data_IF_355374142401
#
_entry.id   IF_355374142401
#
_cell.length_a   1.000
_cell.length_b   1.000
_cell.length_c   1.000
_cell.angle_alpha   90.00
_cell.angle_beta   90.00
_cell.angle_gamma   90.00
#
_symmetry.space_group_name_H-M   'P 1'
#
loop_
_entity.id
_entity.type
_entity.pdbx_description
1 polymer ?
#
# COMPACT_ATOMS: atom_id res chain seq x y z
N UNK A 1 18.33 0.07 13.09
CA UNK A 1 16.98 -1.03 13.41
C UNK A 1 16.91 -2.13 13.56
N UNK A 2 16.72 -3.20 14.81
CA UNK A 2 17.00 -4.02 15.16
C UNK A 2 15.92 -5.19 14.21
N UNK A 3 16.79 -6.31 14.01
CA UNK A 3 15.96 -7.37 12.98
C UNK A 3 14.85 -7.67 13.47
N UNK A 4 13.70 -7.54 13.12
CA UNK A 4 12.68 -7.71 13.64
C UNK A 4 12.13 -9.26 13.15
N UNK A 5 12.51 -9.47 11.89
CA UNK A 5 12.45 -10.98 11.18
C UNK A 5 12.84 -12.20 11.88
N UNK A 6 13.50 -12.39 12.76
CA UNK A 6 13.80 -14.08 12.97
C UNK A 6 12.71 -14.67 13.34
N UNK A 7 12.24 -15.17 11.88
CA UNK A 7 11.69 -16.44 12.05
C UNK A 7 12.38 -17.68 12.76
N UNK A 8 12.43 -18.10 14.12
CA UNK A 8 12.58 -19.24 14.56
C UNK A 8 12.65 -19.13 16.30
N UNK A 9 11.53 -20.00 16.49
CA UNK A 9 11.92 -20.48 18.05
C UNK A 9 12.77 -21.32 18.35
N UNK A 10 13.82 -20.93 18.82
CA UNK A 10 15.18 -21.91 18.88
C UNK A 10 15.79 -20.75 19.86
N UNK A 11 16.32 -21.30 20.87
CA UNK A 11 17.02 -20.50 21.97
C UNK A 11 18.68 -20.09 20.38
N UNK A 12 19.23 -18.61 20.61
CA UNK A 12 19.89 -18.48 19.77
C UNK A 12 21.29 -19.17 20.41
N UNK A 13 21.82 -19.86 19.55
CA UNK A 13 23.33 -19.78 19.54
C UNK A 13 23.72 -18.58 18.71
N UNK A 14 23.98 -17.84 19.45
CA UNK A 14 24.78 -16.58 18.44
C UNK A 14 25.93 -17.10 17.78
N UNK A 15 24.55 -17.83 16.35
CA UNK A 15 25.51 -17.72 15.25
C UNK A 15 26.20 -16.20 14.80
N UNK A 16 27.54 -16.73 14.35
CA UNK A 16 28.21 -15.47 13.49
C UNK A 16 27.71 -14.99 12.19
N UNK A 17 26.91 -15.72 12.22
CA UNK A 17 26.40 -15.11 10.35
C UNK A 17 24.55 -15.11 10.32
N UNK A 18 24.70 -13.79 10.99
CA UNK A 18 22.92 -13.29 10.76
C UNK A 18 23.40 -12.73 9.68
N UNK A 19 22.74 -13.46 8.64
CA UNK A 19 22.36 -12.57 7.29
C UNK A 19 21.58 -11.74 7.39
N UNK A 20 21.70 -10.55 7.80
CA UNK A 20 20.54 -9.58 7.88
C UNK A 20 19.68 -9.19 6.55
N UNK A 21 18.56 -9.88 6.54
CA UNK A 21 17.88 -9.22 5.48
C UNK A 21 17.51 -7.85 5.22
N UNK A 22 18.21 -7.15 4.34
CA UNK A 22 17.70 -5.54 4.17
C UNK A 22 16.61 -5.25 3.65
N UNK A 23 15.40 -4.87 3.43
CA UNK A 23 14.02 -4.63 2.85
C UNK A 23 14.84 -3.09 2.79
N UNK A 24 14.04 -3.07 1.38
CA UNK A 24 14.10 -2.04 0.60
C UNK A 24 12.86 -1.26 0.05
N UNK A 25 12.79 -0.31 -0.69
CA UNK A 25 11.44 0.49 -1.20
C UNK A 25 11.60 1.10 -2.63
N UNK A 26 11.31 0.87 -3.41
CA UNK A 26 11.37 1.63 -4.52
C UNK A 26 10.68 2.67 -5.13
N UNK A 27 11.41 4.17 -4.83
CA UNK A 27 10.32 5.51 -5.28
C UNK A 27 9.07 5.92 -6.42
N UNK A 28 8.16 6.03 -6.14
CA UNK A 28 7.21 6.52 -7.31
C UNK A 28 6.52 7.80 -6.97
N UNK A 29 5.67 8.49 -8.09
CA UNK A 29 5.75 9.72 -7.97
C UNK A 29 3.72 9.79 -7.90
N UNK A 30 3.55 10.43 -7.27
CA UNK A 30 2.21 11.15 -7.87
C UNK A 30 2.18 12.11 -7.80
N UNK A 31 0.94 12.49 -9.22
CA UNK A 31 1.41 13.70 -9.93
C UNK A 31 -0.01 13.99 -10.82
N UNK A 32 0.32 15.43 -10.76
CA UNK A 32 -1.23 16.08 -11.70
C UNK A 32 -1.06 16.68 -13.12
N UNK A 33 -1.36 16.75 -14.11
CA UNK A 33 -1.03 17.49 -15.40
C UNK A 33 -2.19 18.82 -15.45
N UNK A 34 -1.99 19.77 -15.83
CA UNK A 34 -3.20 21.12 -15.73
C UNK A 34 -2.46 21.46 -17.57
N UNK A 35 -3.19 21.01 -18.03
CA UNK A 35 -3.20 22.32 -19.39
C UNK A 35 -3.58 23.69 -18.91
N UNK A 36 -2.49 24.72 -19.92
CA UNK A 36 -2.72 25.85 -19.29
C UNK A 36 -2.71 26.94 -20.91
N UNK A 37 -3.49 26.13 -21.90
CA UNK A 37 -4.22 26.43 -22.85
C UNK A 37 -5.65 27.68 -22.51
N UNK A 38 -5.94 27.49 -21.24
CA UNK A 38 -7.30 28.53 -20.55
C UNK A 38 -6.26 30.13 -20.58
N UNK A 39 -7.19 30.91 -21.11
CA UNK A 39 -7.26 32.15 -21.39
C UNK A 39 -7.35 32.68 -20.10
N UNK A 40 -7.02 34.25 -19.61
CA UNK A 40 -6.98 34.62 -18.40
C UNK A 40 -6.48 34.34 -17.43
N UNK A 41 -5.57 32.97 -17.19
CA UNK A 41 -5.03 32.79 -16.23
C UNK A 41 -3.33 32.88 -15.90
N UNK A 42 -2.51 33.70 -14.87
CA UNK A 42 -1.18 33.57 -15.03
C UNK A 42 -0.79 32.08 -14.74
N UNK A 43 0.70 32.52 -14.78
CA UNK A 43 1.32 30.92 -14.80
C UNK A 43 1.76 30.76 -12.56
N UNK A 44 1.46 31.77 -12.19
CA UNK A 44 1.13 31.20 -10.67
C UNK A 44 -0.16 30.46 -10.39
N UNK A 45 -0.87 31.22 -10.96
CA UNK A 45 -2.44 30.32 -11.00
C UNK A 45 -2.74 29.14 -11.43
N UNK A 46 -1.88 28.63 -12.54
CA UNK A 46 -1.68 27.86 -13.15
C UNK A 46 -1.16 26.55 -11.94
N UNK A 47 -0.01 26.99 -11.45
CA UNK A 47 0.71 26.41 -10.61
C UNK A 47 -0.35 25.85 -9.31
N UNK A 48 -0.69 26.89 -8.70
CA UNK A 48 -1.72 27.29 -7.69
C UNK A 48 -3.16 25.77 -8.08
N UNK A 49 -3.41 26.03 -8.92
CA UNK A 49 -4.47 25.16 -9.62
C UNK A 49 -4.07 23.29 -9.37
N UNK A 50 -2.32 23.63 -9.75
CA UNK A 50 -2.16 22.36 -9.84
C UNK A 50 -1.85 21.94 -8.48
N UNK A 51 -1.28 22.16 -7.97
CA UNK A 51 -1.20 22.03 -6.00
C UNK A 51 -2.60 21.38 -5.30
N UNK A 52 -3.51 22.56 -5.97
CA UNK A 52 -4.95 21.94 -5.27
C UNK A 52 -5.31 21.10 -6.27
N UNK A 53 -5.29 20.56 -6.99
CA UNK A 53 -5.92 19.41 -8.05
C UNK A 53 -4.94 18.22 -7.39
N UNK A 54 -3.59 18.30 -7.27
CA UNK A 54 -2.51 16.93 -6.54
C UNK A 54 -2.89 16.86 -5.22
N UNK A 55 -3.40 17.84 -4.58
CA UNK A 55 -3.67 17.73 -3.31
C UNK A 55 -5.30 17.06 -3.02
N UNK A 56 -5.82 16.57 -3.41
CA UNK A 56 -7.43 16.21 -3.88
C UNK A 56 -7.13 14.73 -4.20
N UNK A 57 -5.73 14.30 -5.02
CA UNK A 57 -5.80 13.00 -5.41
C UNK A 57 -4.91 12.29 -5.20
N UNK A 58 -4.16 13.21 -4.41
CA UNK A 58 -2.57 12.50 -4.34
C UNK A 58 -2.93 10.97 -3.59
N UNK A 59 -3.75 11.30 -1.90
CA UNK A 59 -4.01 10.09 -0.98
C UNK A 59 -4.31 9.03 -2.17
N UNK A 60 -5.29 9.22 -3.15
CA UNK A 60 -5.75 7.79 -3.60
C UNK A 60 -4.90 7.38 -4.65
N UNK A 61 -3.96 7.99 -5.03
CA UNK A 61 -3.18 7.48 -5.74
C UNK A 61 -1.76 7.15 -5.08
N UNK A 62 -1.30 7.37 -4.29
CA UNK A 62 -0.69 6.51 -3.31
C UNK A 62 -1.17 5.33 -2.49
N UNK A 63 -2.51 5.73 -2.26
CA UNK A 63 -2.73 4.35 -1.64
C UNK A 63 -3.13 3.09 -2.73
N UNK A 64 -3.49 3.64 -4.29
CA UNK A 64 -4.06 2.83 -5.00
C UNK A 64 -2.45 1.96 -5.14
N UNK A 65 -1.74 2.77 -5.37
CA UNK A 65 -0.07 2.66 -5.75
C UNK A 65 0.37 1.72 -4.43
N UNK A 66 0.34 2.06 -3.78
CA UNK A 66 0.61 0.73 -2.81
C UNK A 66 0.05 -0.69 -2.24
N UNK A 67 -0.97 -0.16 -2.50
CA UNK A 67 -2.21 -1.90 -3.14
C UNK A 67 -1.85 -2.73 -3.93
N UNK A 68 -1.62 -2.00 -5.14
CA UNK A 68 -1.77 -2.62 -6.55
C UNK A 68 -0.01 -2.78 -7.12
N UNK A 69 1.05 -1.92 -6.36
CA UNK A 69 1.97 -1.71 -6.97
C UNK A 69 2.19 -1.02 -8.42
N UNK A 70 0.94 -0.39 -9.04
CA UNK A 70 0.63 0.17 -10.48
C UNK A 70 0.85 1.23 -9.94
N UNK A 71 1.83 2.85 -11.04
CA UNK A 71 1.33 4.12 -10.49
C UNK A 71 0.20 4.14 -11.16
N UNK A 72 -0.44 5.09 -9.92
CA UNK A 72 -1.67 5.32 -10.89
C UNK A 72 -1.84 6.41 -11.65
N UNK A 73 -0.99 7.27 -11.25
CA UNK A 73 -0.61 8.42 -12.22
C UNK A 73 -0.31 8.07 -13.76
N UNK A 74 0.06 6.76 -14.08
CA UNK A 74 -0.25 6.35 -15.58
C UNK A 74 1.53 6.34 -15.96
N UNK A 75 2.76 6.80 -15.18
CA UNK A 75 3.91 7.37 -14.93
C UNK A 75 4.53 6.05 -15.38
N UNK A 76 5.16 5.37 -16.02
CA UNK A 76 6.29 4.83 -15.83
C UNK A 76 5.78 2.72 -16.12
N UNK A 77 6.14 2.52 -16.96
CA UNK A 77 5.48 1.03 -17.37
C UNK A 77 6.57 -0.10 -16.12
N UNK A 78 6.32 -0.01 -14.92
CA UNK A 78 7.47 -0.49 -13.56
C UNK A 78 6.56 -1.04 -12.51
N UNK A 79 6.63 -1.40 -11.80
CA UNK A 79 5.89 -2.58 -10.80
C UNK A 79 6.77 -1.91 -10.01
N UNK A 80 6.18 -0.34 -9.23
CA UNK A 80 6.62 0.01 -7.28
C UNK A 80 6.54 -1.38 -6.22
N UNK A 81 7.70 -1.98 -5.42
CA UNK A 81 7.82 -2.47 -4.56
C UNK A 81 8.41 -2.01 -3.39
N UNK A 82 7.82 -2.55 -2.01
CA UNK A 82 6.77 -3.50 -1.84
C UNK A 82 5.27 -2.35 -2.42
N UNK A 83 4.36 -3.61 -2.28
CA UNK A 83 2.78 -3.58 -2.21
C UNK A 83 2.08 -4.53 -2.30
N UNK A 84 0.73 -4.19 -1.82
CA UNK A 84 0.37 -5.48 -0.92
C UNK A 84 -0.34 -6.42 -1.50
N UNK A 85 -0.82 -6.10 -2.85
CA UNK A 85 -1.60 -7.43 -4.11
C UNK A 85 -0.41 -8.04 -4.36
N UNK A 86 0.85 -8.71 -3.85
CA UNK A 86 1.89 -9.31 -4.59
C UNK A 86 1.59 -10.89 -4.22
N UNK A 87 1.80 -11.57 -5.03
CA UNK A 87 1.87 -12.77 -5.09
C UNK A 87 3.53 -13.63 -5.17
N UNK A 88 4.80 -12.89 -5.50
CA UNK A 88 5.52 -13.41 -5.41
C UNK A 88 6.70 -12.20 -4.57
N UNK A 89 7.84 -12.86 -4.19
CA UNK A 89 9.14 -12.51 -3.76
C UNK A 89 10.00 -11.43 -4.67
N UNK A 90 10.09 -10.50 -4.25
CA UNK A 90 11.07 -9.70 -5.38
C UNK A 90 12.44 -9.21 -4.65
N UNK A 91 13.51 -9.46 -4.57
CA UNK A 91 14.94 -9.60 -4.17
C UNK A 91 15.76 -8.42 -5.29
N UNK A 92 16.39 -7.64 -4.78
CA UNK A 92 17.34 -6.49 -5.50
C UNK A 92 18.58 -7.62 -5.28
N UNK A 93 19.13 -8.10 -6.71
CA UNK A 93 20.05 -8.89 -7.34
C UNK A 93 21.38 -7.34 -7.16
N UNK A 94 22.53 -8.00 -5.80
CA UNK A 94 23.49 -6.86 -5.86
C UNK A 94 24.94 -7.82 -5.20
N UNK A 95 25.85 -7.63 -5.68
CA UNK A 95 27.03 -8.65 -5.28
C UNK A 95 27.26 -8.89 -4.32
N UNK A 96 26.84 -7.95 -2.94
CA UNK A 96 27.07 -8.62 -1.14
C UNK A 96 25.78 -8.37 -0.46
N UNK A 97 25.14 -8.32 -0.95
CA UNK A 97 23.60 -7.93 -0.06
C UNK A 97 22.48 -7.99 -0.64
N UNK A 98 22.10 -9.12 -0.84
CA UNK A 98 20.29 -9.02 -1.27
C UNK A 98 19.61 -8.62 -0.63
N UNK A 99 19.32 -7.47 -1.01
CA UNK A 99 17.75 -6.70 -0.66
C UNK A 99 16.31 -7.30 -0.84
N UNK A 100 15.72 -7.51 0.01
CA UNK A 100 14.24 -8.07 0.03
C UNK A 100 13.18 -6.17 -0.67
N UNK A 101 12.93 -6.61 -1.92
CA UNK A 101 12.07 -5.52 -2.34
C UNK A 101 10.29 -5.85 -2.17
N UNK A 102 10.30 -7.04 -1.70
CA UNK A 102 8.98 -7.43 -2.33
C UNK A 102 8.61 -9.23 -1.13
N UNK A 103 7.57 -8.86 -0.45
CA UNK A 103 7.34 -10.36 0.03
C UNK A 103 6.02 -10.59 -0.88
N UNK A 104 6.02 -12.18 -0.93
CA UNK A 104 4.89 -12.72 -1.25
C UNK A 104 3.76 -12.92 -0.11
N UNK A 105 2.55 -12.35 -0.86
CA UNK A 105 1.44 -12.07 0.16
C UNK A 105 1.10 -13.09 1.02
N UNK A 106 1.08 -13.59 2.34
CA UNK A 106 1.18 -15.05 2.83
C UNK A 106 -0.60 -15.33 3.05
N UNK A 107 -0.96 -16.25 2.22
CA UNK A 107 -2.43 -16.27 2.51
C UNK A 107 -2.60 -17.15 3.78
N UNK A 108 -3.86 -16.59 4.50
CA UNK A 108 -3.72 -17.47 5.64
C UNK A 108 -5.03 -18.82 5.61
N UNK A 109 -5.50 -18.95 3.95
CA UNK A 109 -6.23 -19.75 3.39
C UNK A 109 -6.51 -19.58 2.37
N UNK A 110 -6.70 -20.93 1.34
CA UNK A 110 -7.68 -20.31 0.10
C UNK A 110 -9.00 -20.64 -0.50
N UNK A 111 -9.44 -20.53 1.21
CA UNK A 111 -11.00 -20.30 0.94
C UNK A 111 -11.73 -18.72 0.87
N UNK A 112 -12.55 -18.11 0.41
CA UNK A 112 -12.91 -17.15 0.66
C UNK A 112 -14.13 -17.13 1.74
N UNK A 113 -13.83 -16.49 3.01
CA UNK A 113 -14.26 -16.43 4.72
C UNK A 113 -15.82 -15.21 4.60
N UNK A 114 -15.79 -15.84 5.47
CA UNK A 114 -16.88 -14.40 5.93
C UNK A 114 -15.95 -13.06 6.59
N UNK A 115 -16.45 -12.51 7.08
CA UNK A 115 -15.37 -10.92 7.70
C UNK A 115 -14.90 -11.33 8.85
N UNK A 116 -15.46 -11.76 10.01
CA UNK A 116 -15.13 -12.48 11.31
C UNK A 116 -14.36 -13.57 11.59
N UNK A 117 -14.38 -14.42 10.36
CA UNK A 117 -13.56 -15.92 10.07
C UNK A 117 -12.25 -15.06 9.59
N UNK A 118 -12.17 -14.32 8.38
CA UNK A 118 -10.92 -13.12 7.78
C UNK A 118 -10.34 -13.29 8.65
N UNK A 119 -10.98 -11.82 9.25
CA UNK A 119 -10.07 -10.81 10.59
C UNK A 119 -9.68 -11.74 11.66
N UNK A 120 -10.58 -12.72 11.53
CA UNK A 120 -9.32 -13.51 12.99
C UNK A 120 -8.33 -14.04 12.85
N UNK A 121 -8.29 -15.09 11.56
CA UNK A 121 -7.43 -15.70 10.66
C UNK A 121 -6.33 -14.83 10.26
N UNK A 122 -6.56 -13.64 9.84
CA UNK A 122 -5.45 -12.72 9.43
C UNK A 122 -4.77 -12.24 10.72
N UNK A 123 -5.23 -11.97 11.91
CA UNK A 123 -4.57 -11.61 12.82
C UNK A 123 -3.96 -12.58 13.53
N UNK A 124 -3.90 -13.60 13.44
CA UNK A 124 -3.50 -14.47 13.95
C UNK A 124 -2.55 -15.12 13.47
N UNK A 125 -1.69 -14.75 11.61
CA UNK A 125 -1.19 -15.34 10.96
C UNK A 125 0.17 -13.83 11.52
N UNK A 126 -1.09 -12.57 11.17
CA UNK A 126 -0.01 -11.52 11.99
C UNK A 126 0.87 -11.31 13.29
N UNK A 127 -0.23 -11.75 14.30
CA UNK A 127 0.64 -11.99 15.40
C UNK A 127 1.82 -13.27 15.16
N UNK A 128 1.73 -13.99 14.70
CA UNK A 128 2.94 -15.14 14.04
C UNK A 128 4.14 -14.42 13.58
N UNK A 129 3.33 -13.66 12.61
CA UNK A 129 4.79 -12.96 11.53
C UNK A 129 5.27 -11.84 12.67
N UNK A 130 4.83 -10.50 13.15
CA UNK A 130 5.00 -9.47 13.39
C UNK A 130 5.42 -9.97 15.54
N UNK A 131 4.94 -10.59 15.67
CA UNK A 131 4.93 -11.09 17.48
C UNK A 131 4.72 -9.95 17.90
N UNK A 132 3.96 -9.08 17.83
CA UNK A 132 3.37 -8.09 18.24
C UNK A 132 1.70 -7.40 17.37
N UNK A 133 1.87 -6.02 17.87
CA UNK A 133 0.67 -5.67 16.89
C UNK A 133 1.15 -5.14 14.98
N UNK A 134 0.51 -5.46 14.41
CA UNK A 134 0.41 -5.06 13.32
C UNK A 134 -0.61 -4.10 12.87
N UNK A 135 -0.76 -3.88 11.59
CA UNK A 135 -1.12 -2.70 10.62
C UNK A 135 -2.36 -3.70 9.63
N UNK A 136 -3.52 -3.73 9.73
CA UNK A 136 -4.73 -4.57 9.11
C UNK A 136 -5.24 -3.27 7.64
N UNK A 137 -5.36 -3.50 6.36
CA UNK A 137 -5.37 -2.76 4.92
C UNK A 137 -6.56 -3.44 4.52
N UNK A 138 -7.95 -3.10 4.36
CA UNK A 138 -9.11 -2.76 3.82
C UNK A 138 -9.69 -1.92 3.51
N UNK A 139 -10.46 -2.60 2.84
CA UNK A 139 -11.53 -1.42 1.34
C UNK A 139 -12.32 -0.78 2.45
N UNK A 140 -13.00 0.39 1.93
CA UNK A 140 -13.70 0.84 2.95
C UNK A 140 -15.46 -0.01 2.83
N UNK A 141 -15.51 -0.73 2.08
CA UNK A 141 -16.48 -2.16 2.04
C UNK A 141 -16.19 -2.83 2.94
N UNK A 142 -15.29 -3.30 3.02
CA UNK A 142 -14.95 -4.39 4.21
C UNK A 142 -15.27 -4.12 5.63
N UNK A 143 -14.51 -2.56 5.52
CA UNK A 143 -14.64 -1.74 7.26
C UNK A 143 -15.72 -2.15 7.84
N UNK A 144 -16.98 -0.91 6.12
CA UNK A 144 -18.00 -0.80 6.93
C UNK A 144 -18.58 -2.78 7.47
N UNK A 145 -18.83 -3.57 6.66
CA UNK A 145 -19.06 -4.48 7.23
C UNK A 145 -18.39 -5.26 8.77
N UNK A 146 -17.05 -5.13 8.52
CA UNK A 146 -16.27 -4.85 9.84
C UNK A 146 -16.42 -4.30 11.18
N UNK A 147 -17.09 -3.38 10.73
CA UNK A 147 -17.98 -2.26 11.80
C UNK A 147 -19.16 -2.60 12.43
N UNK A 148 -19.54 -2.77 11.61
CA UNK A 148 -21.24 -3.53 11.58
C UNK A 148 -21.04 -4.90 12.36
N UNK A 149 -20.15 -5.89 12.05
CA UNK A 149 -19.71 -6.87 13.24
C UNK A 149 -19.12 -6.40 14.26
N UNK A 150 -19.16 -5.37 14.84
CA UNK A 150 -18.18 -5.02 15.87
C UNK A 150 -17.03 -5.42 16.16
N UNK A 151 -16.03 -5.27 15.22
CA UNK A 151 -14.92 -5.80 15.14
C UNK A 151 -13.55 -5.02 14.88
N UNK A 152 -14.31 -3.65 14.75
CA UNK A 152 -12.75 -2.13 14.96
C UNK A 152 -13.88 -1.21 16.22
N UNK A 153 -12.89 -1.17 16.56
CA UNK A 153 -12.57 0.20 17.50
C UNK A 153 -12.59 1.51 17.15
N UNK A 154 -13.09 2.59 16.90
CA UNK A 154 -12.57 3.71 17.19
C UNK A 154 -12.17 4.60 18.40
N UNK A 155 -11.02 4.52 18.40
CA UNK A 155 -9.78 5.20 19.69
C UNK A 155 -9.43 6.68 19.29
N UNK A 156 -9.76 7.77 19.88
CA UNK A 156 -9.13 9.17 18.82
C UNK A 156 -9.10 9.22 17.99
N UNK A 157 -9.69 8.97 16.72
CA UNK A 157 -10.22 9.10 15.66
C UNK A 157 -9.39 8.60 14.51
N UNK A 158 -8.73 7.13 14.96
CA UNK A 158 -7.72 5.93 14.63
C UNK A 158 -8.65 5.02 14.73
N UNK A 159 -8.71 4.17 13.64
CA UNK A 159 -9.68 3.06 13.75
C UNK A 159 -8.49 1.52 14.15
N UNK A 160 -8.89 0.28 14.92
CA UNK A 160 -8.21 -0.34 15.61
C UNK A 160 -9.26 -1.94 15.51
N UNK A 161 -8.97 -2.93 15.46
CA UNK A 161 -9.44 -4.01 15.70
C UNK A 161 -9.46 -4.23 16.98
N UNK A 162 -10.71 -5.06 17.55
CA UNK A 162 -10.96 -5.34 18.72
C UNK A 162 -9.44 -6.21 19.44
N UNK A 163 -8.86 -6.53 18.69
CA UNK A 163 -6.94 -7.30 19.24
C UNK A 163 -6.54 -6.42 19.44
N UNK A 164 -6.53 -4.87 19.44
CA UNK A 164 -5.77 -3.59 19.01
C UNK A 164 -4.73 -3.49 17.95
N UNK A 165 -4.72 -4.56 16.84
CA UNK A 165 -4.37 -3.85 15.37
C UNK A 165 -4.45 -2.53 14.92
N UNK A 166 -3.77 -1.76 14.45
CA UNK A 166 -4.35 -0.51 13.13
C UNK A 166 -4.84 -0.85 12.56
N UNK A 167 -5.98 -0.50 12.28
CA UNK A 167 -7.01 -0.44 10.66
C UNK A 167 -6.55 0.44 10.33
N UNK A 168 -6.39 0.25 8.57
CA UNK A 168 -5.90 1.48 7.61
C UNK A 168 -7.55 1.04 5.93
N UNK A 169 -7.96 2.31 6.15
CA UNK A 169 -9.17 2.42 5.33
C UNK A 169 -8.54 3.52 4.21
N UNK A 170 -8.53 2.30 3.24
CA UNK A 170 -8.52 3.28 2.02
C UNK A 170 -9.33 3.72 0.98
N UNK A 171 -9.40 4.70 -0.08
CA UNK A 171 -9.81 4.93 -1.37
C UNK A 171 -9.76 4.09 -2.40
N UNK A 172 -8.19 4.27 -2.52
CA UNK A 172 -7.36 3.98 -3.58
C UNK A 172 -7.33 2.11 -3.44
N UNK A 173 -7.66 2.00 -2.11
CA UNK A 173 -7.48 0.58 -1.86
C UNK A 173 -8.39 -0.58 -3.07
N UNK A 174 -7.93 -1.24 -3.64
CA UNK A 174 -9.28 -1.79 -4.60
C UNK A 174 -9.40 -3.45 -4.36
N UNK A 175 -9.44 -4.00 -3.09
CA UNK A 175 -9.58 -4.91 -2.85
C UNK A 175 -9.44 -6.01 -4.13
N UNK A 176 -8.18 -5.82 -4.83
CA UNK A 176 -7.61 -7.15 -5.67
C UNK A 176 -7.15 -7.89 -4.90
N UNK A 177 -6.73 -9.68 -4.78
CA UNK A 177 -6.28 -10.83 -4.76
C UNK A 177 -4.70 -10.15 -4.95
N UNK A 178 -3.91 -11.65 -4.79
CA UNK A 178 -2.00 -11.12 -4.01
C UNK A 178 -1.65 -11.38 -6.02
N UNK A 179 -2.64 -11.55 -6.92
CA UNK A 179 -2.03 -11.87 -7.84
C UNK A 179 -2.78 -10.98 -8.96
N UNK A 180 -3.27 -9.83 -8.00
CA UNK A 180 -3.72 -8.73 -9.08
C UNK A 180 -5.20 -8.96 -9.35
N UNK A 181 -5.59 -9.91 -9.22
CA UNK A 181 -7.29 -10.17 -10.03
C UNK A 181 -8.12 -9.70 -9.23
N UNK A 182 -9.11 -9.67 -9.83
CA UNK A 182 -10.91 -9.11 -8.84
C UNK A 182 -11.48 -9.99 -9.45
N UNK A 183 -11.96 -10.62 -7.86
CA UNK A 183 -13.55 -11.23 -8.54
C UNK A 183 -14.75 -10.63 -7.43
N UNK A 184 -15.81 -10.49 -8.15
CA UNK A 184 -17.30 -10.19 -8.08
C UNK A 184 -17.62 -10.47 -6.23
N UNK A 185 -17.93 -10.04 -5.80
CA UNK A 185 -18.48 -10.29 -4.50
C UNK A 185 -17.30 -10.42 -3.45
N UNK A 186 -15.78 -10.59 -3.76
CA UNK A 186 -14.48 -10.87 -3.12
C UNK A 186 -13.64 -9.57 -3.13
N UNK A 187 -13.78 -9.14 -1.99
CA UNK A 187 -12.33 -8.53 -1.08
C UNK A 187 -11.51 -9.35 -0.75
N UNK A 188 -9.96 -8.43 -0.80
CA UNK A 188 -8.91 -9.31 0.17
C UNK A 188 -9.04 -7.81 1.12
N UNK A 189 -7.91 -8.69 2.36
CA UNK A 189 -7.68 -7.78 3.41
C UNK A 189 -6.15 -8.34 3.53
N UNK A 190 -5.48 -7.86 3.92
CA UNK A 190 -3.64 -7.29 3.98
C UNK A 190 -3.76 -6.96 5.54
N UNK A 191 -2.19 -7.82 6.19
CA UNK A 191 -1.88 -7.30 7.31
C UNK A 191 -0.68 -7.42 6.88
N UNK A 192 0.21 -6.23 7.49
CA UNK A 192 1.12 -6.10 7.57
C UNK A 192 2.17 -5.28 8.81
N UNK A 193 3.77 -6.18 9.07
CA UNK A 193 3.87 -4.93 9.94
C UNK A 193 3.84 -3.55 9.92
N UNK A 194 5.14 -2.75 10.52
CA UNK A 194 4.77 -1.06 10.90
C UNK A 194 5.39 -0.83 9.18
N UNK A 195 4.83 -0.01 9.06
CA UNK A 195 4.46 0.93 7.84
C UNK A 195 5.68 2.07 7.87
N UNK A 196 6.67 2.33 7.15
CA UNK A 196 7.70 3.74 6.78
C UNK A 196 6.85 4.18 5.40
N UNK A 197 6.90 5.50 5.85
CA UNK A 197 6.66 6.24 4.47
C UNK A 197 7.96 7.67 4.57
N UNK A 198 8.27 7.75 3.61
CA UNK A 198 8.94 8.98 3.08
C UNK A 198 8.76 9.50 1.85
N UNK A 199 8.40 10.85 1.77
CA UNK A 199 7.69 11.95 0.92
C UNK A 199 8.92 13.17 0.79
N UNK A 200 9.12 12.96 -0.44
CA UNK A 200 10.09 14.16 -1.11
C UNK A 200 9.65 15.69 -0.92
N UNK A 201 10.40 16.60 -0.34
CA UNK A 201 10.70 17.84 0.30
C UNK A 201 9.87 18.12 1.08
N UNK A 202 10.23 16.97 2.87
CA UNK A 202 9.46 17.12 3.66
C UNK A 202 10.40 18.32 4.43
N UNK A 203 11.67 18.67 4.20
CA UNK A 203 12.91 19.14 5.44
C UNK A 203 12.83 20.79 5.99
N UNK A 204 11.63 21.21 4.66
CA UNK A 204 12.10 22.75 4.63
C UNK A 204 10.65 24.01 4.18
N UNK A 205 10.01 23.79 4.74
CA UNK A 205 8.90 24.52 5.04
C UNK A 205 7.26 23.96 4.66
N UNK A 206 6.51 25.16 4.75
CA UNK A 206 4.81 24.70 4.93
C UNK A 206 4.66 23.55 3.72
N UNK A 207 3.30 22.91 3.48
CA UNK A 207 2.87 21.76 3.17
C UNK A 207 3.20 22.10 1.28
N UNK A 208 2.55 23.35 0.71
CA UNK A 208 2.72 24.29 -0.04
C UNK A 208 3.92 23.79 -1.60
N UNK A 209 5.28 23.70 -0.25
CA UNK A 209 6.69 24.09 -0.92
C UNK A 209 7.30 22.52 -1.03
N UNK A 210 6.10 21.64 -1.10
CA UNK A 210 7.02 20.29 -0.86
C UNK A 210 6.85 19.57 -2.68
N UNK A 211 6.04 20.08 -3.32
CA UNK A 211 5.44 19.68 -5.17
C UNK A 211 6.94 20.02 -5.63
N UNK A 212 7.33 19.45 -6.71
CA UNK A 212 7.87 19.76 -7.87
C UNK A 212 7.13 20.16 -9.02
N UNK A 213 7.16 21.39 -9.62
CA UNK A 213 6.83 21.86 -10.66
C UNK A 213 7.36 21.58 -11.85
N UNK A 214 7.03 21.29 -13.07
CA UNK A 214 7.54 20.56 -14.48
C UNK A 214 6.90 21.62 -15.17
N UNK A 215 7.15 22.31 -15.88
CA UNK A 215 6.54 23.23 -17.68
C UNK A 215 6.72 21.96 -18.31
N UNK A 216 5.75 21.65 -19.31
CA UNK A 216 5.77 20.82 -20.44
C UNK A 216 5.07 21.35 -21.70
N UNK A 217 5.65 21.14 -22.90
CA UNK A 217 4.58 21.17 -23.89
C UNK A 217 4.29 19.96 -24.42
N UNK A 218 2.91 20.16 -24.62
CA UNK A 218 2.06 19.22 -25.64
C UNK A 218 2.33 19.65 -26.54
N UNK A 219 2.98 18.46 -27.66
CA UNK A 219 2.89 18.70 -28.78
C UNK A 219 1.83 18.07 -29.61
N UNK A 220 1.26 17.60 -28.94
CA UNK A 220 -0.17 16.80 -29.69
C UNK A 220 -1.09 17.48 -29.85
N UNK A 221 -1.52 18.24 -28.54
CA UNK A 221 -2.77 19.68 -28.41
C UNK A 221 -1.94 20.67 -28.89
N UNK A 222 -0.47 20.86 -28.94
CA UNK A 222 0.28 22.83 -28.93
C UNK A 222 -0.04 23.35 -28.05
N UNK A 223 0.05 22.66 -26.71
CA UNK A 223 -0.37 23.48 -25.58
C UNK A 223 0.35 23.49 -24.57
N UNK A 224 0.63 24.75 -23.54
CA UNK A 224 1.75 24.39 -22.59
C UNK A 224 1.07 23.29 -21.47
N UNK A 225 1.48 22.84 -21.18
CA UNK A 225 1.11 22.01 -19.45
C UNK A 225 1.98 22.59 -18.80
N UNK A 226 1.19 22.35 -17.09
CA UNK A 226 1.91 22.27 -15.58
C UNK A 226 1.96 21.40 -15.47
N UNK A 227 3.47 19.87 -15.11
CA UNK A 227 3.32 18.75 -14.05
C UNK A 227 3.26 18.94 -12.38
N UNK A 228 2.55 19.32 -11.66
CA UNK A 228 2.59 18.81 -10.64
C UNK A 228 2.88 17.29 -9.80
N UNK A 229 3.91 17.42 -9.13
CA UNK A 229 4.40 15.94 -8.48
C UNK A 229 4.87 16.18 -7.66
N UNK A 230 4.55 15.14 -6.47
CA UNK A 230 5.71 14.20 -5.24
C UNK A 230 6.21 12.83 -5.39
N UNK A 231 6.98 12.76 -5.03
CA UNK A 231 7.78 11.75 -4.91
C UNK A 231 7.63 10.74 -3.68
N UNK A 232 6.98 9.76 -3.38
CA UNK A 232 6.93 8.73 -2.37
C UNK A 232 7.51 7.65 -2.21
N UNK A 233 7.89 6.92 -0.54
CA UNK A 233 8.98 5.84 -0.61
C UNK A 233 7.94 5.20 0.12
N UNK A 234 7.34 3.96 -0.05
CA UNK A 234 6.06 3.66 0.76
C UNK A 234 7.10 1.69 1.52
N UNK A 235 6.79 1.43 2.15
CA UNK A 235 7.35 -0.06 2.73
C UNK A 235 6.86 -0.34 3.92
N UNK A 236 6.65 -1.68 4.36
CA UNK A 236 6.42 -2.33 5.28
C UNK A 236 7.57 -3.61 6.03
N UNK A 237 7.64 -4.01 7.13
CA UNK A 237 8.56 -5.06 7.35
C UNK A 237 8.11 -6.53 6.91
N UNK A 238 8.89 -6.91 7.63
CA UNK A 238 9.12 -8.47 7.03
C UNK A 238 7.87 -9.09 7.14
N UNK A 239 6.76 -8.31 7.18
CA UNK A 239 5.39 -9.83 7.48
C UNK A 239 4.36 -9.05 6.28
N UNK A 240 3.89 -9.75 5.62
CA UNK A 240 2.76 -9.78 4.51
C UNK A 240 1.70 -10.87 4.54
N UNK A 241 0.46 -10.95 5.02
CA UNK A 241 -0.43 -11.87 5.20
C UNK A 241 -1.57 -11.48 4.46
N UNK A 242 -2.45 -12.62 3.49
CA UNK A 242 -3.43 -11.80 3.36
C UNK A 242 -4.42 -12.91 3.60
N UNK A 243 -6.40 -12.14 3.41
CA UNK A 243 -7.29 -13.18 3.83
C UNK A 243 -8.32 -12.51 2.17
N UNK A 244 -8.88 -13.83 1.83
CA UNK A 244 -10.17 -13.11 0.95
C UNK A 244 -11.57 -13.04 1.57
N UNK A 245 -12.35 -11.98 1.59
CA UNK A 245 -13.29 -11.68 2.48
C UNK A 245 -14.88 -11.67 1.16
N UNK A 246 -15.58 -12.50 1.77
CA UNK A 246 -16.88 -12.72 1.37
C UNK A 246 -17.97 -11.10 1.36
N UNK A 247 -18.26 -9.93 0.34
CA UNK A 247 -18.81 -8.86 0.51
C UNK A 247 -20.23 -9.25 0.70
N UNK A 248 -20.60 -10.38 0.67
CA UNK A 248 -22.49 -10.82 1.58
C UNK A 248 -22.81 -12.01 0.09
N UNK A 249 -23.54 -13.14 0.62
CA UNK A 249 -23.81 -14.26 0.17
C UNK A 249 -23.03 -15.36 0.35
N UNK A 250 -23.93 -16.09 0.44
CA UNK A 250 -22.70 -17.43 0.84
C UNK A 250 -22.00 -17.76 -0.68
N UNK A 251 -20.25 -16.95 -0.63
CA UNK A 251 -19.70 -17.64 -2.06
C UNK A 251 -19.48 -19.42 -1.38
N UNK A 252 -20.22 -19.95 -1.82
CA UNK A 252 -19.43 -21.64 -2.33
C UNK A 252 -18.70 -21.82 -3.18
N UNK A 253 -17.56 -21.30 -3.20
CA UNK A 253 -16.44 -21.55 -4.22
C UNK A 253 -15.11 -21.79 -3.21
N UNK A 254 -14.48 -22.66 -3.86
CA UNK A 254 -12.84 -23.15 -3.57
C UNK A 254 -12.26 -21.92 -4.38
N UNK A 255 -11.49 -20.54 -4.05
CA UNK A 255 -10.81 -20.32 -4.93
C UNK A 255 -9.24 -21.59 -4.66
N UNK A 256 -9.34 -21.84 -6.38
CA UNK A 256 -8.42 -22.74 -6.89
C UNK A 256 -6.75 -21.56 -7.17
N UNK A 257 -6.32 -21.68 -6.20
CA UNK A 257 -4.75 -21.01 -6.53
C UNK A 257 -3.86 -22.05 -7.11
N UNK A 258 -3.87 -21.66 -8.88
CA UNK A 258 -3.10 -22.32 -9.56
C UNK A 258 -1.79 -22.76 -8.66
N UNK A 259 -0.92 -23.39 -8.82
CA UNK A 259 0.37 -23.91 -8.42
C UNK A 259 1.65 -23.51 -9.54
#
# INVERSE_FOLDING_TARGET
FDDYCVTGVGAPAKAANITNNVFGALPFTAMVRIDCSAPGYTQEEHMQRGLAALMRVEEWQVERTFWTGIVASGSGGYTVHPHLAANAQVNEAGASVTTTLQLAATQVTGAVLDVVEALGRLEDALDQCVQGKGIVHMTTTVFEIAAGNHLIELRGGKAYTTRGNAVVVGAGYTGSAPDGSSTAGVHWMYGTANIFAYRSGSEMGGAAQQATFKEMFNTDTNTPEIMVERTYVLGYGCCLVAAAVSLGGVVSGTYNSAT
#
